data_IF_321877543970
#
_entry.id   IF_321877543970
#
_cell.length_a   1.000
_cell.length_b   1.000
_cell.length_c   1.000
_cell.angle_alpha   90.00
_cell.angle_beta   90.00
_cell.angle_gamma   90.00
#
_symmetry.space_group_name_H-M   'P 1'
#
loop_
_entity.id
_entity.type
_entity.pdbx_description
1 polymer ?
#
# COMPACT_ATOMS: atom_id res chain seq x y z
N UNK A 1 -21.26 31.04 -21.93
CA UNK A 1 -22.48 30.47 -21.26
C UNK A 1 -21.79 29.60 -20.62
N UNK A 2 -23.00 29.07 -19.21
CA UNK A 2 -22.44 28.75 -18.47
C UNK A 2 -21.90 26.91 -18.74
N UNK A 3 -20.93 26.57 -17.81
CA UNK A 3 -20.80 24.50 -17.86
C UNK A 3 -21.78 24.40 -17.12
N UNK A 4 -22.12 23.16 -18.08
CA UNK A 4 -22.81 21.80 -17.23
C UNK A 4 -22.01 20.35 -16.80
N UNK A 5 -21.67 19.92 -15.62
CA UNK A 5 -21.48 18.58 -15.66
C UNK A 5 -22.24 17.70 -14.81
N UNK A 6 -22.66 16.95 -15.30
CA UNK A 6 -23.64 15.62 -15.04
C UNK A 6 -22.93 14.46 -14.46
N UNK A 7 -23.27 14.03 -13.45
CA UNK A 7 -23.24 13.27 -12.39
C UNK A 7 -24.16 11.98 -12.30
N UNK A 8 -24.08 10.92 -13.17
CA UNK A 8 -24.99 10.13 -13.02
C UNK A 8 -24.54 8.61 -12.23
N UNK A 9 -25.81 8.70 -11.27
CA UNK A 9 -25.63 7.36 -10.32
C UNK A 9 -26.42 6.56 -11.25
N UNK A 10 -26.24 5.25 -11.48
CA UNK A 10 -27.24 4.51 -12.09
C UNK A 10 -27.15 3.06 -11.01
N UNK A 11 -28.39 2.21 -11.60
CA UNK A 11 -27.95 0.52 -10.38
C UNK A 11 -29.28 0.92 -9.38
N UNK A 12 -28.55 1.47 -8.94
CA UNK A 12 -29.11 1.64 -7.26
C UNK A 12 -30.17 2.75 -6.74
N UNK A 13 -29.79 3.81 -7.10
CA UNK A 13 -30.65 4.96 -6.88
C UNK A 13 -31.91 5.72 -7.67
N UNK A 14 -32.90 6.31 -7.69
CA UNK A 14 -33.38 7.32 -8.05
C UNK A 14 -33.84 8.49 -7.48
N UNK A 15 -34.28 9.16 -7.74
CA UNK A 15 -33.97 10.93 -7.15
C UNK A 15 -35.57 10.88 -6.49
N UNK A 16 -36.12 9.79 -6.72
CA UNK A 16 -37.38 9.14 -5.35
C UNK A 16 -36.74 8.42 -3.94
N UNK A 17 -35.90 7.35 -4.46
CA UNK A 17 -35.55 6.78 -3.82
C UNK A 17 -34.26 6.57 -2.81
N UNK A 18 -33.40 7.91 -3.06
CA UNK A 18 -32.32 8.55 -2.80
C UNK A 18 -32.46 9.16 -1.58
N UNK A 19 -31.84 8.78 -0.54
CA UNK A 19 -31.99 9.50 0.78
C UNK A 19 -31.27 10.58 0.94
N UNK A 20 -31.87 11.57 1.27
CA UNK A 20 -30.99 12.86 1.31
C UNK A 20 -30.11 13.24 2.62
N UNK A 21 -29.46 12.14 3.24
CA UNK A 21 -28.42 12.31 3.91
C UNK A 21 -27.05 11.98 2.59
N UNK A 22 -27.40 10.62 2.48
CA UNK A 22 -26.60 10.29 0.73
C UNK A 22 -26.34 11.12 0.06
N UNK A 23 -27.63 11.68 -0.89
CA UNK A 23 -27.87 12.77 -1.62
C UNK A 23 -26.41 14.01 -1.08
N UNK A 24 -26.44 14.92 -0.03
CA UNK A 24 -25.50 15.30 0.51
C UNK A 24 -24.26 15.02 0.43
N UNK A 25 -24.47 13.57 1.07
CA UNK A 25 -22.35 13.01 0.71
C UNK A 25 -22.01 12.83 -0.74
N UNK A 26 -22.92 12.64 -1.66
CA UNK A 26 -22.66 12.88 -2.99
C UNK A 26 -22.40 14.00 -3.82
N UNK A 27 -23.18 15.13 -3.25
CA UNK A 27 -23.15 16.81 -3.57
C UNK A 27 -21.52 17.22 -3.42
N UNK A 28 -21.49 16.72 -1.60
CA UNK A 28 -19.77 16.93 -0.59
C UNK A 28 -18.75 16.89 -1.68
N UNK A 29 -18.97 15.36 -1.71
CA UNK A 29 -17.66 14.67 -3.05
C UNK A 29 -17.41 15.16 -4.00
N UNK A 30 -18.62 15.55 -4.86
CA UNK A 30 -18.53 15.64 -6.22
C UNK A 30 -18.32 17.82 -6.58
N UNK A 31 -18.07 17.94 -5.37
CA UNK A 31 -17.73 19.77 -5.78
C UNK A 31 -16.00 19.56 -4.68
N UNK A 32 -15.61 18.20 -4.27
CA UNK A 32 -14.69 18.53 -3.91
C UNK A 32 -13.45 17.61 -5.08
N UNK A 33 -14.62 16.92 -5.88
CA UNK A 33 -13.77 16.65 -7.13
C UNK A 33 -13.41 18.19 -7.78
N UNK A 34 -14.47 18.32 -8.60
CA UNK A 34 -14.55 19.66 -9.47
C UNK A 34 -14.07 20.47 -8.48
N UNK A 35 -13.40 21.12 -7.72
CA UNK A 35 -12.47 22.08 -6.85
C UNK A 35 -13.58 23.18 -7.27
N UNK A 36 -12.78 24.39 -6.76
CA UNK A 36 -13.20 25.88 -7.19
C UNK A 36 -14.86 26.41 -6.82
N UNK A 37 -15.00 25.89 -5.39
CA UNK A 37 -16.15 25.76 -4.58
C UNK A 37 -16.60 27.15 -4.69
N UNK A 38 -16.32 28.29 -5.13
CA UNK A 38 -17.09 29.57 -5.16
C UNK A 38 -17.79 29.15 -6.48
N UNK A 39 -17.23 28.69 -7.54
CA UNK A 39 -17.90 29.33 -8.76
C UNK A 39 -18.52 27.45 -9.42
N UNK A 40 -18.62 26.89 -8.59
CA UNK A 40 -19.42 25.46 -8.80
C UNK A 40 -20.68 25.52 -7.67
N UNK A 41 -21.65 25.55 -8.95
CA UNK A 41 -23.21 26.07 -8.45
C UNK A 41 -24.00 24.57 -8.48
N UNK A 42 -24.62 23.84 -7.24
CA UNK A 42 -25.62 22.84 -7.61
C UNK A 42 -27.04 23.20 -8.64
N UNK A 43 -27.20 22.40 -9.66
CA UNK A 43 -28.35 23.22 -10.20
C UNK A 43 -29.84 22.28 -9.79
N UNK A 44 -29.89 20.95 -9.52
CA UNK A 44 -31.20 20.14 -9.68
C UNK A 44 -30.48 18.25 -9.52
N UNK A 45 -31.39 17.39 -9.69
CA UNK A 45 -31.44 16.32 -9.50
C UNK A 45 -32.53 15.50 -10.48
N UNK A 46 -31.86 15.29 -11.88
CA UNK A 46 -32.93 15.08 -13.28
C UNK A 46 -33.01 13.45 -13.22
N UNK A 47 -34.34 13.10 -13.70
CA UNK A 47 -34.47 11.91 -14.08
C UNK A 47 -34.46 10.79 -14.74
N UNK A 48 -34.50 9.70 -14.32
CA UNK A 48 -34.15 8.37 -15.10
C UNK A 48 -32.98 7.74 -14.68
N UNK A 49 -32.22 8.15 -13.46
CA UNK A 49 -31.02 7.98 -12.32
C UNK A 49 -31.14 8.94 -11.48
N UNK A 50 -30.36 8.73 -10.47
CA UNK A 50 -29.75 10.19 -9.79
C UNK A 50 -28.99 10.47 -10.46
N UNK A 51 -29.51 12.09 -10.85
CA UNK A 51 -28.19 12.56 -11.72
C UNK A 51 -28.25 14.08 -11.30
N UNK A 52 -27.14 14.62 -10.55
CA UNK A 52 -26.85 15.29 -9.97
C UNK A 52 -25.97 16.19 -10.99
N UNK A 53 -27.07 17.56 -11.16
CA UNK A 53 -26.15 18.55 -12.18
C UNK A 53 -25.73 19.68 -11.39
N UNK A 54 -24.52 19.99 -12.02
CA UNK A 54 -23.27 21.13 -11.31
C UNK A 54 -22.96 22.03 -12.89
N UNK A 55 -23.46 23.53 -12.18
CA UNK A 55 -22.86 24.71 -13.25
C UNK A 55 -22.15 25.40 -12.98
N UNK A 56 -21.16 25.66 -13.76
CA UNK A 56 -19.91 26.22 -13.22
C UNK A 56 -19.38 27.47 -14.32
N UNK A 57 -19.30 28.44 -13.34
CA UNK A 57 -18.93 29.60 -13.87
C UNK A 57 -17.68 29.94 -14.80
N UNK A 58 -18.14 30.49 -15.88
CA UNK A 58 -17.07 30.82 -17.25
C UNK A 58 -15.49 30.79 -16.43
N UNK A 59 -15.04 31.17 -15.21
CA UNK A 59 -13.29 31.73 -15.34
C UNK A 59 -13.14 30.35 -14.54
N UNK A 60 -13.91 29.25 -14.33
CA UNK A 60 -13.60 28.51 -13.28
C UNK A 60 -13.13 26.79 -14.33
N UNK A 61 -14.61 27.10 -15.39
CA UNK A 61 -14.38 25.99 -16.80
C UNK A 61 -12.79 25.55 -16.99
N UNK A 62 -11.79 25.92 -17.47
CA UNK A 62 -11.08 26.01 -18.03
C UNK A 62 -10.04 25.17 -16.98
N UNK A 63 -9.87 25.78 -15.63
CA UNK A 63 -9.35 24.68 -14.42
C UNK A 63 -9.89 23.61 -14.04
N UNK A 64 -11.40 23.86 -13.95
CA UNK A 64 -12.05 22.00 -13.58
C UNK A 64 -11.50 21.18 -14.64
N UNK A 65 -11.67 21.55 -16.02
CA UNK A 65 -11.65 20.26 -16.94
C UNK A 65 -9.77 20.21 -17.28
N UNK A 66 -8.88 20.70 -16.77
CA UNK A 66 -7.73 20.63 -17.14
C UNK A 66 -7.40 19.71 -15.23
N UNK A 67 -7.80 19.88 -14.37
CA UNK A 67 -7.94 19.29 -13.18
C UNK A 67 -9.09 18.23 -13.24
N UNK A 68 -10.15 17.62 -13.94
CA UNK A 68 -11.38 16.26 -14.14
C UNK A 68 -10.20 15.38 -15.34
N UNK A 69 -9.07 16.06 -15.91
CA UNK A 69 -8.37 15.25 -17.35
C UNK A 69 -7.12 14.69 -16.78
N UNK A 70 -6.27 15.44 -15.56
CA UNK A 70 -5.53 15.05 -14.13
C UNK A 70 -5.86 14.17 -13.65
N UNK A 71 -6.79 14.27 -13.23
CA UNK A 71 -7.46 12.84 -11.98
C UNK A 71 -7.70 11.27 -13.01
N UNK A 72 -8.25 11.64 -14.41
CA UNK A 72 -8.71 10.53 -15.10
C UNK A 72 -6.93 10.16 -15.36
N UNK A 73 -5.94 11.18 -15.64
CA UNK A 73 -4.72 10.94 -16.28
C UNK A 73 -3.63 10.06 -14.68
N UNK A 74 -3.97 10.14 -13.53
CA UNK A 74 -3.88 9.89 -12.34
C UNK A 74 -2.76 11.37 -11.71
N UNK A 75 -2.73 12.21 -12.70
CA UNK A 75 -1.86 13.08 -12.42
C UNK A 75 -2.41 14.55 -11.74
N UNK A 76 -3.94 13.88 -11.25
CA UNK A 76 -4.53 15.55 -10.40
C UNK A 76 -3.97 15.80 -9.20
N UNK A 77 -4.41 16.62 -8.24
CA UNK A 77 -4.04 16.89 -6.77
C UNK A 77 -4.37 15.93 -6.03
N UNK A 78 -3.83 15.50 -4.82
CA UNK A 78 -4.24 14.97 -3.90
C UNK A 78 -5.54 14.64 -3.27
N UNK A 79 -6.18 15.80 -2.93
CA UNK A 79 -7.58 15.83 -2.52
C UNK A 79 -8.45 15.52 -3.78
N UNK A 80 -8.52 15.50 -5.08
CA UNK A 80 -9.07 14.67 -6.20
C UNK A 80 -9.25 13.91 -6.36
N UNK A 81 -8.01 13.16 -6.40
CA UNK A 81 -8.07 11.81 -6.19
C UNK A 81 -8.64 10.84 -5.01
N UNK A 82 -8.45 11.85 -4.13
CA UNK A 82 -9.00 11.14 -2.51
C UNK A 82 -11.06 11.34 -2.91
N UNK A 83 -11.50 12.40 -3.60
CA UNK A 83 -12.56 12.68 -3.66
C UNK A 83 -12.94 11.61 -4.90
N UNK A 84 -12.50 11.54 -5.72
CA UNK A 84 -12.67 10.10 -6.54
C UNK A 84 -12.62 8.79 -5.54
N UNK A 85 -11.77 8.38 -5.58
CA UNK A 85 -11.87 7.06 -4.26
C UNK A 85 -13.22 7.11 -3.49
N UNK A 86 -13.40 8.84 -3.05
CA UNK A 86 -14.32 8.27 -1.77
C UNK A 86 -15.88 8.44 -2.73
N UNK A 87 -16.25 8.70 -3.76
CA UNK A 87 -16.69 8.67 -4.61
C UNK A 87 -17.42 7.31 -4.76
N UNK A 88 -16.17 7.12 -5.55
CA UNK A 88 -16.55 5.14 -6.17
C UNK A 88 -16.55 4.09 -4.74
N UNK A 89 -16.00 4.62 -3.64
CA UNK A 89 -16.47 3.58 -2.37
C UNK A 89 -17.51 3.94 -2.07
N UNK A 90 -18.45 5.28 -2.00
CA UNK A 90 -19.84 5.58 -2.05
C UNK A 90 -20.68 4.65 -2.79
N UNK A 91 -20.42 4.42 -4.31
CA UNK A 91 -21.09 3.91 -5.23
C UNK A 91 -21.12 2.02 -4.92
N UNK A 92 -19.96 2.19 -4.45
CA UNK A 92 -19.55 0.15 -4.40
C UNK A 92 -20.30 0.17 -3.28
N UNK A 93 -20.21 0.53 -2.16
CA UNK A 93 -20.84 0.43 -0.82
C UNK A 93 -22.73 0.58 -1.12
N UNK A 94 -22.92 1.86 -1.87
CA UNK A 94 -24.32 1.58 -2.11
C UNK A 94 -24.92 0.92 -4.01
N UNK A 95 -23.73 -0.29 -4.14
CA UNK A 95 -24.21 -1.32 -5.04
C UNK A 95 -24.42 -0.64 -6.29
N UNK A 96 -23.92 0.86 -6.78
CA UNK A 96 -24.40 1.72 -7.68
C UNK A 96 -22.92 1.77 -8.89
N UNK A 97 -23.09 2.24 -9.90
CA UNK A 97 -22.34 2.65 -11.01
C UNK A 97 -22.23 4.11 -11.17
N UNK A 98 -21.15 5.29 -11.31
CA UNK A 98 -21.40 6.24 -11.68
C UNK A 98 -20.61 6.71 -12.96
N UNK A 99 -20.91 7.71 -13.53
CA UNK A 99 -20.65 8.12 -14.79
C UNK A 99 -20.70 9.54 -14.69
N UNK A 100 -19.24 10.65 -15.18
CA UNK A 100 -19.13 11.88 -14.52
C UNK A 100 -19.59 12.70 -16.05
N UNK A 101 -20.42 13.22 -16.71
CA UNK A 101 -20.28 13.73 -18.17
C UNK A 101 -20.04 14.98 -18.53
N UNK A 102 -19.83 15.75 -19.22
CA UNK A 102 -19.85 17.15 -19.60
C UNK A 102 -21.48 17.73 -20.32
N UNK A 103 -21.41 18.31 -20.79
CA UNK A 103 -22.28 19.32 -21.53
C UNK A 103 -23.33 18.42 -22.24
N UNK A 104 -22.41 17.72 -23.27
CA UNK A 104 -21.86 17.06 -25.02
C UNK A 104 -22.76 15.51 -24.34
N UNK A 105 -22.62 15.03 -22.94
CA UNK A 105 -22.70 13.80 -22.71
C UNK A 105 -21.54 13.02 -22.94
N UNK A 106 -20.42 13.43 -22.73
CA UNK A 106 -19.13 12.66 -23.27
C UNK A 106 -18.78 12.39 -22.26
N UNK A 107 -18.09 10.97 -21.42
CA UNK A 107 -17.55 10.62 -20.30
C UNK A 107 -16.35 10.69 -20.28
N UNK A 108 -16.07 11.82 -19.25
CA UNK A 108 -15.01 12.45 -18.35
C UNK A 108 -14.94 11.13 -17.69
N UNK A 109 -14.97 10.83 -16.63
CA UNK A 109 -14.42 10.35 -16.06
C UNK A 109 -15.29 9.12 -15.27
N UNK A 110 -15.31 7.29 -15.49
CA UNK A 110 -16.32 6.59 -15.10
C UNK A 110 -15.86 6.32 -13.79
N UNK A 111 -16.44 5.93 -12.76
CA UNK A 111 -16.80 5.34 -11.37
C UNK A 111 -17.44 3.87 -11.52
N UNK A 112 -16.37 3.27 -11.78
CA UNK A 112 -16.89 1.81 -11.62
C UNK A 112 -17.72 1.17 -10.24
N UNK A 113 -17.63 1.44 -9.43
CA UNK A 113 -18.17 1.21 -8.47
C UNK A 113 -18.04 -0.06 -7.89
N UNK A 114 -19.56 -0.45 -7.60
CA UNK A 114 -19.84 -2.13 -7.59
C UNK A 114 -19.02 -2.89 -8.56
N UNK A 115 -19.00 -2.47 -10.28
CA UNK A 115 -18.77 -3.19 -10.89
C UNK A 115 -16.77 -2.98 -10.87
N UNK A 116 -16.25 -2.31 -10.19
CA UNK A 116 -14.63 -2.60 -9.45
C UNK A 116 -14.15 -3.52 -9.74
N UNK A 117 -13.40 -3.91 -10.57
CA UNK A 117 -12.39 -5.53 -10.25
C UNK A 117 -11.90 -5.82 -9.22
N UNK A 118 -12.50 -6.43 -8.61
CA UNK A 118 -11.39 -6.78 -7.15
C UNK A 118 -10.17 -7.17 -7.33
N UNK A 119 -9.34 -6.33 -6.69
CA UNK A 119 -8.10 -6.88 -6.72
C UNK A 119 -7.78 -7.91 -6.90
N UNK A 120 -7.10 -8.83 -7.83
CA UNK A 120 -6.61 -9.94 -7.62
C UNK A 120 -5.99 -10.36 -6.63
N UNK A 121 -6.52 -11.21 -5.95
CA UNK A 121 -5.35 -11.40 -4.35
C UNK A 121 -4.90 -13.30 -4.71
N UNK A 122 -4.40 -13.50 -4.43
CA UNK A 122 -3.65 -14.72 -4.30
C UNK A 122 -2.88 -15.07 -3.31
N UNK A 123 -3.93 -15.96 -2.49
CA UNK A 123 -3.23 -16.57 -1.20
C UNK A 123 -4.34 -16.63 -0.43
N UNK A 124 -4.28 -17.43 0.92
CA UNK A 124 -3.14 -16.83 1.77
C UNK A 124 -1.93 -18.51 1.79
N UNK A 125 -1.05 -17.42 1.22
CA UNK A 125 0.60 -18.52 1.24
C UNK A 125 1.21 -18.19 3.06
N UNK A 126 1.12 -19.40 3.33
CA UNK A 126 2.18 -19.66 4.75
C UNK A 126 3.21 -20.49 4.75
N UNK A 127 4.65 -18.91 4.65
CA UNK A 127 5.70 -19.76 4.38
C UNK A 127 6.38 -19.29 5.40
N UNK A 128 7.38 -20.32 6.09
CA UNK A 128 8.44 -20.19 6.60
C UNK A 128 9.35 -19.04 6.31
N UNK A 129 9.98 -17.81 7.09
CA UNK A 129 10.62 -16.97 7.26
C UNK A 129 11.63 -16.15 8.20
N UNK A 130 12.25 -15.06 7.73
CA UNK A 130 13.24 -14.43 8.47
C UNK A 130 12.95 -12.66 8.71
N UNK A 131 12.76 -11.97 9.45
CA UNK A 131 12.50 -10.73 9.70
C UNK A 131 13.39 -10.25 10.51
N UNK A 132 14.61 -9.10 9.72
CA UNK A 132 15.42 -8.62 10.54
C UNK A 132 14.81 -7.11 11.02
N UNK A 133 15.87 -6.37 12.01
CA UNK A 133 14.73 -5.44 12.89
C UNK A 133 15.37 -4.92 14.23
N UNK A 134 15.40 -3.74 14.24
CA UNK A 134 15.32 -3.29 15.72
C UNK A 134 13.69 -3.42 16.39
N UNK A 135 14.12 -3.94 17.59
CA UNK A 135 12.95 -4.12 18.54
C UNK A 135 11.91 -2.40 18.58
N UNK A 136 11.14 -1.86 18.08
CA UNK A 136 10.33 -0.92 18.06
C UNK A 136 8.86 -1.20 19.45
N UNK A 137 8.69 -2.02 19.67
CA UNK A 137 7.53 -2.40 20.45
C UNK A 137 7.16 -3.78 20.82
N UNK A 138 7.15 -4.07 21.70
CA UNK A 138 6.97 -5.59 21.83
C UNK A 138 5.13 -4.93 23.36
N UNK A 139 3.88 -5.47 23.74
CA UNK A 139 3.18 -5.90 24.34
C UNK A 139 1.69 -5.39 23.90
N UNK A 140 0.94 -6.88 24.09
CA UNK A 140 -0.53 -6.81 23.37
C UNK A 140 -1.31 -7.23 25.36
N UNK A 141 -2.82 -6.98 24.88
CA UNK A 141 -3.62 -7.60 25.90
C UNK A 141 -4.21 -9.33 26.55
N UNK A 142 -3.62 -9.89 24.83
CA UNK A 142 -3.88 -11.11 24.74
C UNK A 142 -2.81 -12.07 24.54
N UNK A 143 -2.96 -12.88 24.13
CA UNK A 143 -1.85 -14.87 24.23
C UNK A 143 -1.53 -14.43 23.23
N UNK A 144 -1.60 -13.10 21.88
CA UNK A 144 -1.38 -12.83 20.62
C UNK A 144 -0.29 -11.19 20.94
N UNK A 145 0.87 -11.58 21.29
CA UNK A 145 1.41 -10.51 21.69
C UNK A 145 1.90 -9.84 20.61
N UNK A 146 1.53 -8.61 19.97
CA UNK A 146 1.90 -7.82 18.84
C UNK A 146 3.47 -7.47 19.38
N UNK A 147 4.25 -7.72 18.12
CA UNK A 147 5.72 -6.68 17.79
C UNK A 147 6.10 -6.10 16.94
N UNK A 148 6.37 -4.65 17.10
CA UNK A 148 6.84 -3.95 16.10
C UNK A 148 8.47 -4.07 15.94
N UNK A 149 8.89 -4.21 14.30
CA UNK A 149 10.38 -4.44 14.28
C UNK A 149 10.78 -3.14 12.93
N UNK A 150 11.93 -2.45 13.26
CA UNK A 150 12.21 -1.80 12.54
C UNK A 150 13.45 -1.68 11.51
N UNK A 151 13.20 -1.85 10.34
CA UNK A 151 14.41 -2.10 9.39
C UNK A 151 14.57 -0.79 8.86
N UNK A 152 15.70 -0.45 8.99
CA UNK A 152 15.86 1.39 8.52
C UNK A 152 14.83 1.97 8.41
N UNK A 153 13.92 2.95 7.45
CA UNK A 153 12.88 3.42 7.44
C UNK A 153 11.38 2.72 7.24
N UNK A 154 11.53 1.51 7.01
CA UNK A 154 10.52 0.80 7.08
C UNK A 154 9.94 0.25 8.90
N UNK A 155 8.63 -0.01 8.87
CA UNK A 155 8.28 -0.50 10.34
C UNK A 155 7.92 -1.44 9.87
N UNK A 156 8.13 -2.72 10.07
CA UNK A 156 7.40 -3.98 9.96
C UNK A 156 6.30 -4.13 10.98
N UNK A 157 5.19 -3.90 10.94
CA UNK A 157 3.70 -3.99 11.47
C UNK A 157 3.31 -6.00 11.33
N UNK A 158 2.35 -5.49 12.15
CA UNK A 158 1.46 -7.18 12.03
C UNK A 158 2.42 -8.65 12.09
N UNK A 159 3.28 -8.23 12.68
CA UNK A 159 4.08 -9.39 13.44
C UNK A 159 3.27 -9.65 14.90
N UNK A 160 3.56 -11.16 15.25
CA UNK A 160 3.16 -11.16 16.42
C UNK A 160 3.77 -12.49 17.03
N UNK A 161 3.78 -12.32 18.53
CA UNK A 161 4.49 -13.62 19.64
C UNK A 161 3.71 -14.41 20.07
N UNK A 162 4.20 -15.73 21.07
CA UNK A 162 3.58 -15.58 22.56
C UNK A 162 4.04 -15.21 23.58
N UNK A 163 3.27 -14.91 24.70
CA UNK A 163 3.68 -14.26 26.02
C UNK A 163 5.01 -14.49 26.31
N UNK A 164 5.30 -16.01 25.99
CA UNK A 164 6.89 -16.98 26.73
C UNK A 164 7.98 -15.99 25.74
N UNK A 165 7.65 -15.74 24.58
CA UNK A 165 8.83 -14.98 23.58
C UNK A 165 8.70 -13.65 23.70
N UNK A 166 7.70 -13.27 23.86
CA UNK A 166 7.57 -11.66 24.41
C UNK A 166 8.59 -11.30 25.86
N UNK A 167 8.23 -12.04 26.46
CA UNK A 167 9.25 -11.73 27.81
C UNK A 167 10.73 -11.76 27.68
N UNK A 168 11.15 -13.01 26.42
CA UNK A 168 12.14 -12.94 26.08
C UNK A 168 12.82 -12.16 24.79
N UNK A 169 12.33 -11.28 24.53
CA UNK A 169 12.33 -10.59 23.41
C UNK A 169 12.08 -8.95 24.18
N UNK A 170 11.90 -8.70 25.07
CA UNK A 170 11.09 -7.55 25.56
C UNK A 170 12.58 -6.78 26.28
N UNK A 171 13.64 -7.39 26.65
CA UNK A 171 14.83 -6.95 26.82
C UNK A 171 15.80 -6.31 25.88
N UNK A 172 15.32 -6.56 24.45
CA UNK A 172 16.08 -5.80 23.86
C UNK A 172 15.62 -5.03 23.07
N UNK A 173 14.03 -4.05 23.84
CA UNK A 173 13.15 -3.23 23.20
C UNK A 173 14.33 -1.78 22.83
N UNK A 174 14.32 -1.14 21.24
CA UNK A 174 15.33 -0.22 21.25
C UNK A 174 16.77 -0.36 21.18
N UNK A 175 17.03 -1.85 21.44
CA UNK A 175 18.05 -2.62 21.37
C UNK A 175 19.04 -2.71 20.03
N UNK A 176 19.91 -3.73 20.24
CA UNK A 176 20.14 -4.08 18.63
C UNK A 176 19.21 -4.70 17.95
N UNK A 177 19.90 -4.87 16.58
CA UNK A 177 19.01 -5.71 15.46
C UNK A 177 18.93 -7.02 15.82
N UNK A 178 18.04 -6.95 15.62
CA UNK A 178 17.48 -9.04 15.88
C UNK A 178 17.04 -9.56 14.31
N UNK A 179 17.28 -10.51 14.55
CA UNK A 179 16.41 -11.91 13.15
C UNK A 179 15.38 -12.38 13.97
N UNK A 180 14.48 -11.98 13.87
CA UNK A 180 13.16 -12.76 14.08
C UNK A 180 12.83 -14.00 12.92
N UNK A 181 12.84 -15.85 13.49
CA UNK A 181 12.23 -16.85 12.68
C UNK A 181 10.59 -16.30 12.85
N UNK A 182 9.78 -17.29 11.74
CA UNK A 182 8.49 -17.30 12.13
C UNK A 182 7.96 -17.55 11.00
N UNK A 183 6.32 -18.22 11.07
CA UNK A 183 5.85 -18.28 9.87
C UNK A 183 5.07 -17.28 9.36
N UNK A 184 5.59 -16.36 8.15
CA UNK A 184 4.48 -15.58 7.29
C UNK A 184 3.33 -16.11 6.71
N UNK A 185 2.32 -15.03 6.78
CA UNK A 185 1.33 -15.20 5.37
C UNK A 185 1.32 -13.96 4.67
N UNK A 186 1.54 -14.32 3.76
CA UNK A 186 1.76 -13.48 2.33
C UNK A 186 0.50 -13.75 1.85
N UNK A 187 0.49 -12.41 0.83
CA UNK A 187 -0.27 -12.31 -0.19
C UNK A 187 0.41 -12.10 -1.52
N UNK A 188 -0.14 -12.10 -2.88
CA UNK A 188 0.28 -11.78 -4.26
C UNK A 188 -0.37 -10.97 -4.86
N UNK A 189 -0.76 -9.51 -5.06
CA UNK A 189 -1.38 -9.16 -6.06
C UNK A 189 -1.17 -9.21 -7.44
N UNK A 190 -2.22 -9.33 -7.86
CA UNK A 190 -2.81 -9.35 -9.26
C UNK A 190 -1.38 -9.04 -10.40
N UNK A 191 -0.18 -7.93 -10.09
CA UNK A 191 0.68 -7.66 -10.45
C UNK A 191 1.47 -8.13 -10.39
N UNK A 192 1.66 -9.54 -9.12
CA UNK A 192 2.74 -10.41 -8.68
C UNK A 192 3.68 -9.71 -7.39
N UNK A 193 3.24 -8.51 -6.64
CA UNK A 193 3.79 -7.79 -5.95
C UNK A 193 3.39 -8.75 -4.15
N UNK A 194 4.55 -9.26 -3.39
CA UNK A 194 3.77 -9.97 -2.30
C UNK A 194 3.85 -8.96 -1.24
N UNK A 195 2.56 -8.91 -0.65
CA UNK A 195 2.35 -8.41 0.92
C UNK A 195 2.43 -9.17 1.77
N UNK A 196 3.10 -8.98 3.29
CA UNK A 196 3.03 -9.66 4.14
C UNK A 196 1.56 -8.99 4.87
N UNK A 197 0.67 -10.14 5.05
CA UNK A 197 -0.12 -9.57 6.00
C UNK A 197 -0.06 -9.72 7.38
N UNK A 198 0.62 -11.21 7.83
CA UNK A 198 0.95 -11.41 9.43
C UNK A 198 2.16 -12.47 9.59
N UNK A 199 2.94 -11.86 10.60
CA UNK A 199 3.95 -12.76 10.99
C UNK A 199 4.08 -13.47 12.26
N UNK A 200 4.02 -14.50 12.22
CA UNK A 200 4.48 -15.36 13.62
C UNK A 200 5.75 -15.82 13.99
N UNK A 201 6.36 -14.45 14.97
CA UNK A 201 7.27 -14.98 15.31
C UNK A 201 7.50 -16.25 16.26
N UNK A 202 8.19 -17.68 16.12
CA UNK A 202 8.57 -18.32 16.76
C UNK A 202 10.11 -18.30 17.95
N UNK A 203 10.81 -17.16 16.76
CA UNK A 203 12.37 -17.41 17.72
C UNK A 203 13.32 -15.88 16.79
N UNK A 204 14.13 -15.95 17.88
CA UNK A 204 14.69 -14.62 17.64
C UNK A 204 16.40 -15.06 17.80
N UNK A 205 17.54 -14.14 16.99
CA UNK A 205 18.68 -14.32 17.48
C UNK A 205 19.47 -12.75 17.86
N UNK A 206 20.26 -12.37 18.58
CA UNK A 206 20.82 -11.05 18.05
C UNK A 206 21.72 -10.93 17.30
N UNK A 207 21.72 -10.38 16.07
CA UNK A 207 22.44 -10.15 15.21
C UNK A 207 24.04 -8.93 15.56
N UNK A 208 24.72 -9.60 15.61
CA UNK A 208 26.17 -8.76 15.98
C UNK A 208 26.51 -7.62 15.02
N UNK A 209 26.22 -6.58 15.14
CA UNK A 209 27.15 -5.72 14.59
C UNK A 209 28.44 -5.18 14.65
N UNK A 210 29.33 -6.36 14.73
CA UNK A 210 30.70 -6.14 14.85
C UNK A 210 30.80 -5.42 13.38
N UNK A 211 31.79 -4.56 13.48
CA UNK A 211 32.55 -3.64 12.33
C UNK A 211 33.24 -5.20 11.42
N UNK A 212 33.13 -4.79 10.23
CA UNK A 212 33.10 -6.32 9.06
C UNK A 212 35.34 -5.81 9.35
N UNK A 213 35.68 -5.19 9.94
CA UNK A 213 37.06 -5.24 9.81
C UNK A 213 37.50 -5.67 11.36
N UNK A 214 36.46 -5.73 12.24
CA UNK A 214 36.93 -6.54 13.60
C UNK A 214 36.47 -7.84 13.15
N UNK A 215 35.66 -8.43 12.36
CA UNK A 215 34.85 -9.74 12.13
C UNK A 215 36.34 -10.31 11.03
N UNK A 216 37.20 -9.88 9.60
CA UNK A 216 37.80 -10.17 9.27
C UNK A 216 38.99 -10.42 10.39
N UNK A 217 39.21 -9.33 11.25
CA UNK A 217 40.68 -9.40 12.01
C UNK A 217 40.92 -10.53 13.14
N UNK A 218 39.22 -11.02 13.62
CA UNK A 218 38.59 -12.34 14.34
C UNK A 218 39.19 -13.21 13.72
N UNK A 219 38.87 -13.54 12.23
CA UNK A 219 39.14 -14.37 11.41
C UNK A 219 40.22 -15.32 11.07
N UNK A 220 41.21 -13.48 10.74
CA UNK A 220 42.84 -14.11 10.68
C UNK A 220 43.50 -14.63 11.88
N UNK A 221 42.84 -14.16 13.38
CA UNK A 221 43.44 -15.07 14.24
C UNK A 221 43.23 -16.46 14.65
N UNK A 222 42.18 -17.07 13.87
CA UNK A 222 42.00 -18.24 14.38
C UNK A 222 43.00 -19.64 13.65
N UNK A 223 43.75 -19.70 14.81
CA UNK A 223 44.36 -20.70 14.47
C UNK A 223 44.18 -22.01 13.73
N UNK A 224 45.41 -22.61 12.73
CA UNK A 224 45.25 -23.27 12.27
C UNK A 224 44.38 -23.19 10.51
N UNK A 225 44.35 -21.67 10.34
CA UNK A 225 44.14 -21.74 8.73
C UNK A 225 45.94 -20.83 8.01
N UNK A 226 46.08 -22.16 7.50
CA UNK A 226 46.60 -21.75 6.71
C UNK A 226 47.37 -21.07 5.18
N UNK A 227 45.79 -19.84 5.14
CA UNK A 227 45.52 -19.31 4.21
C UNK A 227 46.56 -17.83 4.68
N UNK A 228 46.67 -17.58 5.53
CA UNK A 228 47.33 -16.26 5.78
C UNK A 228 48.84 -16.76 5.06
N UNK A 229 49.33 -17.95 5.04
CA UNK A 229 50.82 -18.29 4.66
C UNK A 229 50.51 -18.44 2.99
N UNK A 230 49.81 -18.64 2.74
CA UNK A 230 49.43 -18.67 1.32
C UNK A 230 49.47 -17.02 0.48
N UNK A 231 50.81 -16.76 -0.46
CA UNK A 231 50.89 -15.17 -1.22
C UNK A 231 49.85 -14.69 -1.67
N UNK A 232 48.85 -15.39 -2.29
CA UNK A 232 47.53 -14.68 -2.93
C UNK A 232 46.39 -15.79 -2.70
N UNK A 233 45.82 -15.66 -1.20
CA UNK A 233 44.55 -16.75 -1.35
C UNK A 233 43.48 -16.88 -1.81
N UNK A 234 43.17 -15.03 -2.37
CA UNK A 234 42.31 -15.00 -3.16
C UNK A 234 42.17 -15.66 -4.65
N UNK A 235 43.56 -15.65 -5.13
CA UNK A 235 44.11 -16.20 -6.14
C UNK A 235 43.78 -17.86 -6.77
N UNK A 236 44.63 -18.13 -5.52
CA UNK A 236 44.83 -19.82 -5.32
C UNK A 236 43.09 -20.63 -4.89
N UNK A 237 42.08 -19.82 -4.62
CA UNK A 237 41.00 -19.97 -4.32
C UNK A 237 40.10 -20.19 -5.86
N UNK A 238 40.32 -18.70 -6.84
CA UNK A 238 39.71 -18.80 -7.60
C UNK A 238 40.71 -19.90 -8.91
N UNK A 239 41.88 -19.81 -8.75
CA UNK A 239 42.29 -21.57 -9.53
C UNK A 239 42.04 -22.70 -9.20
N UNK A 240 41.43 -23.33 -8.07
CA UNK A 240 40.93 -24.42 -7.68
C UNK A 240 39.35 -24.18 -7.89
N UNK A 241 38.42 -23.05 -7.53
CA UNK A 241 37.22 -23.24 -8.49
C UNK A 241 37.14 -23.00 -9.91
N UNK A 242 38.17 -22.59 -10.60
CA UNK A 242 38.38 -22.79 -11.76
C UNK A 242 39.39 -24.38 -12.57
N UNK A 243 39.49 -24.49 -11.75
CA UNK A 243 40.36 -26.03 -11.34
C UNK A 243 39.90 -26.65 -12.79
N UNK A 244 40.80 -27.02 -13.90
CA UNK A 244 40.76 -27.73 -14.74
C UNK A 244 39.78 -28.56 -15.15
N UNK A 245 39.83 -27.72 -16.60
CA UNK A 245 38.62 -28.38 -17.83
C UNK A 245 39.27 -29.40 -18.45
N UNK A 246 39.98 -30.21 -17.88
CA UNK A 246 40.75 -31.56 -18.38
C UNK A 246 39.26 -32.71 -18.44
N UNK A 247 39.53 -33.50 -19.78
CA UNK A 247 38.24 -34.36 -19.71
C UNK A 247 38.66 -35.53 -19.08
N UNK A 248 37.86 -36.33 -18.38
CA UNK A 248 37.41 -37.23 -18.20
C UNK A 248 36.22 -37.82 -18.84
#
# INVERSE_FOLDING_TARGET
MNSEYRFRIADSFTPETLPMERLAEYIAALANLLGEQDNVHFHGVETGSAVLVAVIDVPAQPKIRDRLVAVREGRGPKDAHKAFADLDGMLRKDNATGTLCDENGAIIIPFPGRARPEPLVYGPFRQDGTLDGQLLRVGGKDDTVPVHLRDGPLIHTGLYCTPDLARRIAPYLLGPMLRTHGTGTWFRTGAGVWELRSFKITDFEVLDDAPLLTVVENLRKVKGIEWNEVPDPVRALLEERHGDGGPH
#
